data_IF_726396342257
#
_entry.id   IF_726396342257
#
_cell.length_a   1.000
_cell.length_b   1.000
_cell.length_c   1.000
_cell.angle_alpha   90.00
_cell.angle_beta   90.00
_cell.angle_gamma   90.00
#
_symmetry.space_group_name_H-M   'P 1'
#
loop_
_entity.id
_entity.type
_entity.pdbx_description
1 polymer ?
#
# COMPACT_ATOMS: atom_id res chain seq x y z
N UNK A 1 -34.90 -23.49 21.09
CA UNK A 1 -34.75 -24.78 21.66
C UNK A 1 -33.38 -25.02 21.21
N UNK A 2 -31.66 -24.76 21.03
CA UNK A 2 -31.36 -23.99 22.11
C UNK A 2 -30.41 -23.11 21.16
N UNK A 3 -29.83 -21.63 22.06
CA UNK A 3 -28.76 -21.48 23.32
C UNK A 3 -28.58 -20.63 23.69
N UNK A 4 -28.48 -19.86 24.80
CA UNK A 4 -27.65 -19.31 25.13
C UNK A 4 -25.84 -18.63 25.11
N UNK A 5 -26.07 -18.13 24.62
CA UNK A 5 -23.84 -17.54 24.53
C UNK A 5 -23.74 -16.03 24.66
N UNK A 6 -23.22 -16.02 26.15
CA UNK A 6 -22.63 -14.41 26.65
C UNK A 6 -21.20 -14.80 25.89
N UNK A 7 -20.42 -14.02 25.24
CA UNK A 7 -19.48 -13.75 25.64
C UNK A 7 -18.79 -12.41 25.10
N UNK A 8 -17.67 -11.54 25.75
CA UNK A 8 -17.27 -10.52 26.30
C UNK A 8 -16.30 -9.49 24.99
N UNK A 9 -15.80 -8.63 25.22
CA UNK A 9 -15.12 -7.66 24.64
C UNK A 9 -14.95 -8.10 22.81
N UNK A 10 -15.11 -6.76 21.94
CA UNK A 10 -14.61 -6.78 21.11
C UNK A 10 -13.44 -7.01 20.27
N UNK A 11 -13.62 -8.31 19.80
CA UNK A 11 -12.66 -8.23 18.51
C UNK A 11 -13.58 -8.38 17.24
N UNK A 12 -13.37 -7.26 16.71
CA UNK A 12 -13.75 -7.15 15.58
C UNK A 12 -13.43 -7.91 14.57
N UNK A 13 -14.17 -9.16 14.67
CA UNK A 13 -14.27 -10.15 13.66
C UNK A 13 -14.96 -9.89 11.95
N UNK A 14 -14.03 -8.56 11.64
CA UNK A 14 -15.62 -8.03 10.44
C UNK A 14 -15.48 -9.48 9.50
N UNK A 15 -16.63 -9.71 8.66
CA UNK A 15 -17.00 -10.52 7.73
C UNK A 15 -17.10 -9.60 6.67
N UNK A 16 -16.18 -9.68 5.78
CA UNK A 16 -16.29 -8.89 4.63
C UNK A 16 -17.28 -10.01 3.25
N UNK A 17 -18.79 -9.02 2.69
CA UNK A 17 -19.32 -10.32 1.77
C UNK A 17 -19.88 -9.62 0.39
N UNK A 18 -18.97 -10.63 -0.91
CA UNK A 18 -19.47 -10.16 -2.11
C UNK A 18 -20.14 -9.92 -2.47
N UNK A 19 -21.42 -9.26 -3.14
CA UNK A 19 -22.68 -10.20 -3.51
C UNK A 19 -22.44 -9.42 -5.27
N UNK A 20 -22.37 -10.79 -5.83
CA UNK A 20 -22.60 -10.46 -7.63
C UNK A 20 -23.39 -10.10 -7.87
N UNK A 21 -23.88 -8.83 -8.47
CA UNK A 21 -25.29 -8.72 -9.17
C UNK A 21 -24.98 -9.32 -10.87
N UNK A 22 -26.43 -9.59 -11.35
CA UNK A 22 -25.89 -9.40 -12.66
C UNK A 22 -25.82 -7.90 -14.23
N UNK A 23 -25.13 -8.23 -14.71
CA UNK A 23 -24.38 -7.16 -15.80
C UNK A 23 -25.31 -6.08 -16.19
N UNK A 24 -26.70 -6.64 -15.91
CA UNK A 24 -27.59 -5.29 -16.79
C UNK A 24 -27.74 -4.14 -15.50
N UNK A 25 -28.22 -4.57 -14.21
CA UNK A 25 -28.10 -4.00 -12.94
C UNK A 25 -26.87 -2.44 -13.39
N UNK A 26 -27.47 -1.53 -13.35
CA UNK A 26 -26.76 0.23 -13.07
C UNK A 26 -26.54 0.58 -12.00
N UNK A 27 -26.36 -0.20 -10.49
CA UNK A 27 -26.28 0.39 -9.48
C UNK A 27 -24.97 -0.60 -8.32
N UNK A 28 -24.67 0.17 -7.70
CA UNK A 28 -23.64 -0.73 -6.98
C UNK A 28 -23.99 -0.07 -5.93
N UNK A 29 -23.75 -1.15 -4.74
CA UNK A 29 -23.88 -0.62 -3.07
C UNK A 29 -22.75 -0.97 -2.05
N UNK A 30 -22.75 -0.47 -1.05
CA UNK A 30 -21.92 -0.75 -0.24
C UNK A 30 -22.65 -0.43 1.40
N UNK A 31 -22.44 -1.50 1.99
CA UNK A 31 -23.09 -1.34 3.44
C UNK A 31 -22.65 -1.99 4.28
N UNK A 32 -23.18 -1.96 5.83
CA UNK A 32 -22.49 -2.30 7.42
C UNK A 32 -23.78 -2.52 7.79
N UNK A 33 -24.16 -4.36 8.40
CA UNK A 33 -25.09 -4.29 9.09
C UNK A 33 -24.53 -5.32 10.30
N UNK A 34 -25.12 -5.07 11.49
CA UNK A 34 -24.69 -5.78 12.71
C UNK A 34 -25.68 -7.15 12.91
N UNK A 35 -25.35 -8.14 12.75
CA UNK A 35 -25.70 -9.38 12.90
C UNK A 35 -25.70 -10.43 13.93
N UNK A 36 -26.20 -10.91 14.92
CA UNK A 36 -25.96 -11.60 16.19
C UNK A 36 -24.35 -11.41 16.92
N UNK A 37 -24.42 -9.80 16.79
CA UNK A 37 -22.56 -8.98 17.10
C UNK A 37 -22.06 -9.23 16.41
N UNK A 38 -22.10 -9.23 15.33
CA UNK A 38 -20.76 -9.81 13.98
C UNK A 38 -21.08 -8.15 13.12
N UNK A 39 -19.99 -7.72 12.75
CA UNK A 39 -20.05 -6.74 11.59
C UNK A 39 -20.22 -7.11 10.12
N UNK A 40 -21.23 -6.98 9.93
CA UNK A 40 -20.84 -7.85 8.13
C UNK A 40 -20.95 -6.55 7.39
N UNK A 41 -20.15 -6.48 6.63
CA UNK A 41 -19.37 -5.26 5.20
C UNK A 41 -20.09 -6.37 4.09
N UNK A 42 -20.91 -5.69 3.58
CA UNK A 42 -21.14 -6.25 2.48
C UNK A 42 -21.01 -5.14 1.08
N UNK A 43 -21.14 -5.73 -0.73
CA UNK A 43 -20.74 -4.99 -1.53
C UNK A 43 -21.43 -5.76 -2.43
N UNK A 44 -22.16 -4.93 -2.92
CA UNK A 44 -23.14 -5.92 -3.90
C UNK A 44 -22.68 -4.60 -5.35
N UNK A 45 -21.77 -5.29 -6.17
CA UNK A 45 -21.43 -5.20 -7.49
C UNK A 45 -21.75 -5.87 -8.71
N UNK A 46 -21.71 -5.07 -10.26
CA UNK A 46 -21.70 -6.23 -11.33
C UNK A 46 -20.57 -6.49 -11.48
N UNK A 47 -20.51 -7.63 -12.09
CA UNK A 47 -18.90 -8.30 -12.59
C UNK A 47 -17.77 -6.85 -13.19
N UNK A 48 -18.80 -6.12 -14.23
CA UNK A 48 -17.99 -4.92 -14.89
C UNK A 48 -16.99 -4.07 -13.91
N UNK A 49 -18.01 -3.96 -12.82
CA UNK A 49 -17.55 -3.03 -11.70
C UNK A 49 -16.12 -3.49 -11.09
N UNK A 50 -16.55 -5.03 -11.00
CA UNK A 50 -14.88 -5.35 -10.14
C UNK A 50 -13.92 -5.80 -10.88
N UNK A 51 -13.96 -5.62 -12.01
CA UNK A 51 -13.05 -6.09 -13.17
C UNK A 51 -12.28 -4.23 -13.22
N UNK A 52 -12.99 -3.29 -13.07
CA UNK A 52 -12.20 -2.04 -13.30
C UNK A 52 -12.20 -1.54 -11.75
N UNK A 53 -12.45 -2.22 -10.54
CA UNK A 53 -11.43 -2.46 -9.66
C UNK A 53 -10.29 -2.91 -9.45
N UNK A 54 -10.27 -4.43 -10.23
CA UNK A 54 -8.77 -4.59 -10.33
C UNK A 54 -7.70 -4.43 -11.16
N UNK A 55 -8.25 -3.58 -12.24
CA UNK A 55 -7.70 -2.33 -13.36
C UNK A 55 -7.24 -1.42 -12.24
N UNK A 56 -8.07 -0.72 -11.72
CA UNK A 56 -7.70 0.89 -10.78
C UNK A 56 -6.69 0.39 -9.56
N UNK A 57 -6.42 -0.78 -8.95
CA UNK A 57 -5.91 -1.34 -8.11
C UNK A 57 -4.28 -1.90 -8.98
N UNK A 58 -4.21 -2.54 -9.69
CA UNK A 58 -3.27 -2.48 -10.74
C UNK A 58 -1.90 -1.24 -11.24
N UNK A 59 -3.26 -0.79 -11.52
CA UNK A 59 -2.80 0.94 -12.17
C UNK A 59 -2.02 1.82 -11.06
N UNK A 60 -2.81 1.42 -9.45
CA UNK A 60 -2.36 2.10 -8.36
C UNK A 60 -1.30 1.58 -7.49
N UNK A 61 -0.82 0.34 -7.85
CA UNK A 61 0.78 -0.73 -7.85
C UNK A 61 -0.39 -1.21 -6.33
N UNK A 62 -1.60 -1.57 -6.03
CA UNK A 62 -2.54 -2.28 -5.33
C UNK A 62 -3.40 -3.51 -5.72
N UNK A 63 -3.57 -4.26 -4.47
CA UNK A 63 -3.46 -6.02 -4.62
C UNK A 63 -5.47 -6.07 -4.10
N UNK A 64 -5.21 -5.08 -3.69
CA UNK A 64 -6.67 -5.47 -2.57
C UNK A 64 -7.86 -5.91 -3.25
N UNK A 65 -8.25 -5.72 -4.05
CA UNK A 65 -9.65 -6.36 -4.78
C UNK A 65 -8.94 -7.95 -5.38
N UNK A 66 -8.14 -8.23 -5.85
CA UNK A 66 -7.25 -9.31 -6.47
C UNK A 66 -7.34 -10.59 -5.35
N UNK A 67 -6.56 -9.53 -4.18
CA UNK A 67 -6.69 -10.60 -3.10
C UNK A 67 -8.09 -11.25 -2.21
N UNK A 68 -8.84 -10.60 -2.36
CA UNK A 68 -10.18 -10.51 -1.83
C UNK A 68 -11.04 -11.56 -2.52
N UNK A 69 -10.82 -11.50 -3.93
CA UNK A 69 -11.57 -12.53 -4.97
C UNK A 69 -10.35 -13.52 -4.53
N UNK A 70 -9.50 -13.43 -4.72
CA UNK A 70 -8.88 -14.93 -4.62
C UNK A 70 -8.83 -15.89 -3.28
N UNK A 71 -8.79 -14.99 -1.95
CA UNK A 71 -8.90 -15.54 -0.79
C UNK A 71 -10.23 -15.76 -0.04
N UNK A 72 -11.33 -15.35 -0.91
CA UNK A 72 -12.83 -15.54 -0.57
C UNK A 72 -13.43 -16.67 -0.96
N UNK A 73 -13.96 -17.02 -0.05
CA UNK A 73 -14.81 -18.40 0.21
C UNK A 73 -16.09 -17.90 -0.72
N UNK A 74 -16.42 -19.05 -1.57
CA UNK A 74 -17.94 -19.33 -2.60
C UNK A 74 -19.30 -19.55 -1.88
N UNK A 75 -19.86 -18.86 -1.27
CA UNK A 75 -20.82 -19.78 -0.96
C UNK A 75 -21.44 -20.29 -2.02
N UNK A 76 -22.40 -19.22 -2.45
CA UNK A 76 -23.11 -19.70 -4.23
C UNK A 76 -22.94 -19.17 -5.15
N UNK A 77 -22.74 -19.99 -6.42
CA UNK A 77 -22.55 -19.62 -7.44
C UNK A 77 -23.06 -20.36 -8.45
N UNK A 78 -24.06 -19.93 -9.17
CA UNK A 78 -24.95 -20.72 -10.15
C UNK A 78 -25.03 -20.35 -11.39
N UNK A 79 -24.25 -19.05 -12.10
CA UNK A 79 -23.47 -19.03 -13.35
C UNK A 79 -21.98 -19.29 -13.88
N UNK A 80 -21.03 -19.69 -12.58
CA UNK A 80 -19.69 -19.35 -12.72
C UNK A 80 -19.42 -18.15 -12.83
N UNK A 81 -19.92 -17.17 -12.50
CA UNK A 81 -19.55 -15.79 -12.83
C UNK A 81 -18.33 -15.66 -11.62
N UNK A 82 -18.33 -16.30 -10.98
CA UNK A 82 -17.42 -15.87 -9.51
C UNK A 82 -15.80 -16.69 -9.50
N UNK A 83 -15.99 -18.07 -10.39
CA UNK A 83 -15.49 -18.55 -10.61
C UNK A 83 -14.27 -17.90 -11.65
N UNK A 84 -14.55 -17.11 -12.50
CA UNK A 84 -14.00 -16.50 -13.80
C UNK A 84 -13.35 -15.29 -13.49
N UNK A 85 -14.51 -14.68 -12.21
CA UNK A 85 -13.56 -13.24 -11.76
C UNK A 85 -12.10 -13.33 -10.79
N UNK A 86 -12.21 -14.90 -10.34
CA UNK A 86 -11.17 -15.19 -9.58
C UNK A 86 -10.31 -15.78 -10.28
N UNK A 87 -10.20 -16.47 -11.41
CA UNK A 87 -9.02 -16.24 -12.24
C UNK A 87 -8.49 -15.26 -12.98
N UNK A 88 -9.26 -14.15 -13.53
CA UNK A 88 -8.84 -12.84 -13.50
C UNK A 88 -7.62 -12.14 -12.72
N UNK A 89 -8.54 -12.74 -11.38
CA UNK A 89 -7.96 -12.04 -10.20
C UNK A 89 -6.68 -12.50 -10.09
N UNK A 90 -6.02 -13.91 -10.36
CA UNK A 90 -5.01 -13.91 -10.53
C UNK A 90 -4.03 -13.66 -11.90
N UNK A 91 -4.90 -13.49 -13.01
CA UNK A 91 -3.76 -13.58 -13.86
C UNK A 91 -3.92 -11.38 -14.01
N UNK A 92 -4.42 -10.89 -13.03
CA UNK A 92 -4.27 -9.70 -12.64
C UNK A 92 -2.76 -9.65 -11.97
N UNK A 93 -2.85 -10.39 -11.26
CA UNK A 93 -1.93 -10.18 -9.90
C UNK A 93 -0.56 -10.92 -10.30
N UNK A 94 -0.41 -11.73 -11.37
CA UNK A 94 0.66 -11.79 -12.65
C UNK A 94 0.99 -10.68 -13.68
N UNK A 95 0.81 -10.13 -13.72
CA UNK A 95 1.15 -8.62 -14.35
C UNK A 95 2.14 -8.19 -13.89
N UNK A 96 3.27 -8.00 -14.70
CA UNK A 96 4.45 -6.20 -13.87
C UNK A 96 4.04 -5.52 -14.74
N UNK A 97 4.07 -4.62 -12.91
CA UNK A 97 3.85 -3.22 -13.47
C UNK A 97 5.35 -2.72 -14.00
N UNK A 98 4.57 -1.52 -15.30
CA UNK A 98 5.75 -1.02 -15.72
C UNK A 98 7.05 -0.01 -15.40
N UNK A 99 7.99 -0.01 -15.69
CA UNK A 99 9.19 0.23 -15.17
C UNK A 99 9.26 1.91 -14.68
N UNK A 100 9.68 2.87 -14.18
CA UNK A 100 9.15 4.35 -13.62
C UNK A 100 10.13 5.19 -15.08
N UNK A 101 9.65 5.48 -15.42
CA UNK A 101 10.44 5.95 -16.80
C UNK A 101 11.30 6.67 -16.39
N UNK A 102 12.66 7.85 -17.19
CA UNK A 102 13.72 8.28 -16.52
C UNK A 102 13.63 9.98 -16.04
N UNK A 103 12.42 10.49 -16.59
CA UNK A 103 12.13 11.63 -16.48
C UNK A 103 11.41 11.69 -14.66
N UNK A 104 10.30 10.51 -14.65
CA UNK A 104 9.73 10.58 -13.68
C UNK A 104 10.82 9.97 -12.51
N UNK A 105 12.05 9.10 -12.92
CA UNK A 105 12.51 8.57 -11.87
C UNK A 105 13.32 9.79 -11.56
N UNK A 106 14.27 10.68 -12.33
CA UNK A 106 15.00 11.97 -11.82
C UNK A 106 14.00 13.19 -10.72
N UNK A 107 12.90 13.10 -11.47
CA UNK A 107 11.71 13.74 -10.90
C UNK A 107 11.72 13.49 -8.67
N UNK A 108 11.77 12.09 -8.84
CA UNK A 108 11.61 11.19 -7.74
C UNK A 108 12.85 11.58 -6.83
N UNK A 109 13.93 11.55 -7.61
CA UNK A 109 15.64 11.78 -6.57
C UNK A 109 15.46 13.44 -6.22
N UNK A 110 14.89 14.16 -7.11
CA UNK A 110 14.54 15.52 -6.83
C UNK A 110 13.90 16.09 -5.41
N UNK A 111 12.32 14.92 -5.51
CA UNK A 111 11.97 15.09 -4.42
C UNK A 111 12.30 14.27 -3.32
N UNK A 112 12.69 13.48 -3.49
CA UNK A 112 13.41 12.97 -2.13
C UNK A 112 14.79 13.60 -1.44
N UNK A 113 15.77 14.24 -2.21
CA UNK A 113 16.60 15.21 -1.95
C UNK A 113 15.97 16.77 -1.39
N UNK A 114 14.86 17.01 -1.93
CA UNK A 114 14.06 18.29 -1.32
C UNK A 114 13.21 18.14 -0.04
N UNK A 115 12.89 17.08 0.22
CA UNK A 115 11.96 16.40 1.28
C UNK A 115 13.29 16.20 2.30
N UNK A 116 13.99 15.57 2.26
CA UNK A 116 15.24 15.35 3.13
C UNK A 116 15.90 17.16 3.53
N UNK A 117 16.22 17.64 2.75
CA UNK A 117 16.46 18.97 3.18
C UNK A 117 15.72 20.06 3.76
N UNK A 118 14.37 19.92 3.48
CA UNK A 118 13.23 20.75 4.21
C UNK A 118 12.95 20.15 5.65
N UNK A 119 13.48 18.80 5.82
CA UNK A 119 12.99 18.08 6.92
C UNK A 119 14.55 18.37 7.77
N UNK A 120 15.62 18.62 7.56
CA UNK A 120 16.77 19.41 7.73
C UNK A 120 16.65 20.73 8.72
N UNK A 121 16.32 21.70 7.40
CA UNK A 121 15.37 22.95 8.08
C UNK A 121 14.42 22.79 9.40
N UNK A 122 13.88 21.64 9.49
CA UNK A 122 12.67 21.56 10.28
C UNK A 122 13.37 21.46 11.71
N UNK A 123 14.25 20.73 11.44
CA UNK A 123 14.99 20.18 12.72
C UNK A 123 15.75 21.61 13.33
N UNK A 124 16.80 21.94 12.13
CA UNK A 124 17.86 23.12 12.39
C UNK A 124 17.00 24.70 13.21
N UNK A 125 15.73 24.63 12.80
CA UNK A 125 15.00 25.88 13.00
C UNK A 125 14.33 25.45 14.19
N UNK A 126 14.14 24.18 15.17
CA UNK A 126 13.76 23.39 16.13
C UNK A 126 11.95 23.76 16.20
N UNK A 127 11.85 23.23 15.04
CA UNK A 127 10.60 23.68 14.95
C UNK A 127 9.53 22.21 15.53
N UNK A 128 8.49 22.61 16.15
CA UNK A 128 7.79 21.80 17.16
C UNK A 128 7.36 20.71 16.27
N UNK A 129 7.23 20.91 15.12
CA UNK A 129 6.27 19.48 13.94
C UNK A 129 7.47 18.45 13.87
N UNK A 130 8.94 18.79 14.07
CA UNK A 130 9.44 17.96 13.16
C UNK A 130 9.45 16.54 13.37
N UNK A 131 9.16 16.05 14.05
CA UNK A 131 8.62 14.54 14.62
C UNK A 131 7.79 13.99 13.35
N UNK A 132 6.59 15.34 13.27
CA UNK A 132 5.67 15.00 12.17
C UNK A 132 6.07 15.05 10.63
N UNK A 133 7.13 15.94 10.19
CA UNK A 133 8.15 16.07 9.20
C UNK A 133 8.58 14.70 8.76
N UNK A 134 9.43 14.00 10.01
CA UNK A 134 10.28 13.30 10.08
C UNK A 134 9.83 11.91 9.45
N UNK A 135 8.82 11.96 9.96
CA UNK A 135 7.51 10.47 9.91
C UNK A 135 7.09 10.39 8.73
N UNK A 136 6.58 11.32 8.03
CA UNK A 136 5.95 11.61 6.91
C UNK A 136 7.29 11.71 5.64
N UNK A 137 8.57 11.89 5.75
CA UNK A 137 9.30 11.95 5.08
C UNK A 137 10.12 10.42 5.19
N UNK A 138 9.74 9.14 5.87
CA UNK A 138 9.80 8.10 6.06
C UNK A 138 8.75 7.18 5.07
N UNK A 139 8.04 7.70 5.17
CA UNK A 139 6.57 7.45 4.11
C UNK A 139 6.73 7.39 3.14
N UNK A 140 6.94 8.98 2.76
CA UNK A 140 7.41 9.15 1.37
C UNK A 140 8.37 8.79 0.97
N UNK A 141 9.64 8.29 1.47
CA UNK A 141 10.47 7.24 0.85
C UNK A 141 10.77 6.17 0.81
N UNK A 142 9.76 5.37 2.06
CA UNK A 142 9.16 3.98 1.69
C UNK A 142 8.40 3.99 0.12
N UNK A 143 7.55 5.04 -0.05
CA UNK A 143 6.38 4.86 -0.64
C UNK A 143 7.64 4.67 -2.02
N UNK A 144 8.40 5.78 -2.51
CA UNK A 144 9.27 6.15 -3.36
C UNK A 144 10.39 5.29 -4.07
N UNK A 145 10.43 4.54 -2.95
CA UNK A 145 11.45 3.54 -3.08
C UNK A 145 10.97 2.10 -3.49
N UNK A 146 9.63 2.00 -2.64
CA UNK A 146 9.05 0.56 -3.04
C UNK A 146 8.57 0.49 -4.36
N UNK A 147 8.14 1.77 -5.01
CA UNK A 147 7.37 2.20 -6.58
C UNK A 147 8.85 1.84 -7.87
N UNK A 148 9.97 2.26 -7.01
CA UNK A 148 11.44 2.00 -8.01
C UNK A 148 11.77 0.47 -7.75
N UNK A 149 11.48 0.12 -6.72
CA UNK A 149 11.51 -1.68 -6.90
C UNK A 149 10.38 -2.50 -7.54
N UNK A 150 9.53 -1.51 -8.19
CA UNK A 150 8.29 -2.71 -8.26
C UNK A 150 7.11 -3.45 -7.40
N UNK A 151 7.65 -2.58 -6.30
CA UNK A 151 6.76 -3.03 -4.90
C UNK A 151 5.16 -3.17 -4.95
N UNK A 152 5.16 -3.59 -4.15
CA UNK A 152 3.07 -3.14 -4.41
C UNK A 152 3.32 -2.43 -3.10
N UNK A 153 1.98 -1.16 -3.67
CA UNK A 153 1.75 0.28 -2.41
C UNK A 153 1.46 -0.47 -1.18
N UNK A 154 1.76 -0.11 0.05
CA UNK A 154 1.35 -0.94 1.07
C UNK A 154 0.91 0.57 1.83
N UNK A 155 -0.35 0.64 2.53
CA UNK A 155 -0.95 1.49 3.53
C UNK A 155 -0.33 1.67 4.36
N UNK A 156 0.54 2.86 4.69
CA UNK A 156 1.13 3.57 5.90
C UNK A 156 1.05 2.57 7.01
N UNK A 157 0.01 2.79 7.63
CA UNK A 157 -0.34 1.69 8.45
C UNK A 157 0.07 0.76 9.02
N UNK A 158 0.43 -0.14 7.67
CA UNK A 158 0.56 -1.54 7.83
C UNK A 158 2.02 -1.64 7.35
N UNK A 159 2.75 -0.84 6.90
CA UNK A 159 4.52 -0.99 6.44
C UNK A 159 4.98 -1.98 7.77
N UNK A 160 5.01 -1.72 8.75
CA UNK A 160 5.65 -2.28 9.63
C UNK A 160 5.28 -3.49 9.67
N UNK A 161 4.19 -4.61 9.62
CA UNK A 161 3.68 -5.42 9.42
C UNK A 161 4.12 -6.02 8.48
N UNK A 162 3.91 -5.21 7.40
CA UNK A 162 4.70 -5.95 5.92
C UNK A 162 5.88 -6.12 5.85
N UNK A 163 6.66 -5.18 6.93
CA UNK A 163 8.22 -5.41 7.08
C UNK A 163 8.56 -6.95 8.14
N UNK A 164 7.88 -7.03 8.99
CA UNK A 164 8.12 -7.62 9.84
C UNK A 164 7.04 -8.81 9.96
N UNK A 165 5.94 -9.09 9.74
CA UNK A 165 5.16 -9.82 10.43
C UNK A 165 4.98 -10.89 9.04
N UNK A 166 5.26 -12.37 9.29
CA UNK A 166 4.46 -13.36 8.18
C UNK A 166 3.58 -13.64 7.94
N UNK A 167 2.51 -13.26 9.14
CA UNK A 167 1.29 -13.84 8.80
C UNK A 167 0.99 -12.72 8.31
N UNK A 168 0.95 -11.29 7.80
CA UNK A 168 0.73 -10.43 7.24
C UNK A 168 0.85 -10.86 5.77
N UNK A 169 2.37 -11.13 5.50
CA UNK A 169 2.47 -11.70 4.23
C UNK A 169 1.31 -12.68 3.64
N UNK A 170 1.61 -13.80 4.33
CA UNK A 170 0.30 -14.60 3.85
C UNK A 170 -0.79 -14.55 3.46
N UNK A 171 -1.80 -13.71 4.64
CA UNK A 171 -2.55 -13.28 4.65
C UNK A 171 -2.83 -12.49 3.60
N UNK A 172 -2.19 -11.35 2.86
CA UNK A 172 -2.27 -10.06 1.88
C UNK A 172 -1.86 -10.94 0.86
N UNK A 173 -1.46 -11.86 0.92
CA UNK A 173 -0.42 -12.77 -0.49
C UNK A 173 0.74 -11.95 -0.68
N UNK A 174 1.58 -11.36 0.26
CA UNK A 174 2.50 -10.32 -0.45
C UNK A 174 4.02 -11.40 -0.57
N UNK A 175 4.75 -10.89 -0.83
CA UNK A 175 6.19 -11.23 -1.47
C UNK A 175 6.95 -10.33 -0.47
N UNK A 176 7.68 -10.89 0.29
CA UNK A 176 8.82 -10.03 1.37
C UNK A 176 9.57 -8.90 0.26
N UNK A 177 9.81 -7.78 1.70
CA UNK A 177 10.29 -6.85 0.82
C UNK A 177 11.89 -7.16 -0.04
N UNK A 178 11.98 -6.79 -0.81
CA UNK A 178 13.24 -7.21 -1.96
C UNK A 178 14.88 -6.94 -1.30
N UNK A 179 14.62 -5.78 -0.57
CA UNK A 179 16.03 -4.86 -0.11
C UNK A 179 16.30 -5.01 1.60
N UNK A 180 16.79 -6.16 2.04
CA UNK A 180 16.76 -6.72 3.31
C UNK A 180 18.04 -5.03 3.70
N UNK A 181 18.30 -4.86 3.27
CA UNK A 181 19.61 -3.77 3.43
C UNK A 181 18.40 -2.48 4.41
N UNK A 182 18.08 -2.30 3.03
CA UNK A 182 16.87 -1.19 3.38
C UNK A 182 15.84 -1.20 4.35
N UNK A 183 15.74 -2.81 4.31
CA UNK A 183 14.59 -2.89 5.57
C UNK A 183 15.28 -3.05 6.75
N UNK A 184 15.92 -3.13 7.35
CA UNK A 184 16.71 -2.94 8.49
C UNK A 184 16.88 -1.69 8.73
N UNK A 185 17.80 -0.62 7.86
CA UNK A 185 17.53 0.30 8.19
C UNK A 185 16.20 1.23 8.26
N UNK A 186 15.30 1.20 7.65
CA UNK A 186 14.12 2.08 7.87
C UNK A 186 13.60 0.99 9.36
N UNK A 187 13.23 -0.18 9.69
CA UNK A 187 12.81 -0.51 10.80
C UNK A 187 13.64 0.22 11.95
N UNK A 188 15.05 0.81 11.88
CA UNK A 188 15.80 1.29 13.06
C UNK A 188 15.20 2.51 12.71
N UNK A 189 14.66 3.36 11.76
CA UNK A 189 14.85 4.67 11.87
C UNK A 189 13.28 4.61 12.41
N UNK A 190 12.17 3.94 12.28
CA UNK A 190 11.12 4.12 12.79
C UNK A 190 11.16 3.68 14.45
N UNK A 191 11.75 3.40 14.48
CA UNK A 191 12.08 3.06 16.36
C UNK A 191 12.73 4.05 16.71
N UNK A 192 13.90 4.95 16.40
CA UNK A 192 14.63 5.95 16.98
C UNK A 192 13.76 7.24 17.37
N UNK A 193 13.63 7.86 18.93
CA UNK A 193 13.53 8.68 19.39
C UNK A 193 14.27 9.72 20.02
N UNK A 194 15.53 10.01 19.42
CA UNK A 194 16.26 11.40 19.62
C UNK A 194 16.89 11.76 18.13
N UNK A 195 15.74 13.23 18.41
CA UNK A 195 15.63 13.92 17.07
C UNK A 195 16.84 13.95 16.22
N UNK A 196 18.25 13.82 17.18
CA UNK A 196 19.64 14.11 16.20
C UNK A 196 19.76 12.64 15.11
N UNK A 197 19.48 11.60 15.94
CA UNK A 197 19.82 10.28 15.81
C UNK A 197 18.53 9.82 14.46
N UNK A 198 17.24 10.58 14.55
CA UNK A 198 16.49 9.99 13.74
C UNK A 198 16.56 10.87 12.66
N UNK A 199 17.46 12.05 12.10
CA UNK A 199 17.41 13.08 11.17
C UNK A 199 19.04 12.10 10.58
N UNK A 200 20.11 12.22 11.18
CA UNK A 200 21.09 11.12 11.00
C UNK A 200 20.56 9.86 10.34
N UNK A 201 19.53 9.00 10.90
CA UNK A 201 18.78 7.80 9.98
C UNK A 201 18.19 7.94 9.07
N UNK A 202 17.25 8.96 8.85
CA UNK A 202 16.52 9.38 7.33
C UNK A 202 17.99 9.73 6.84
N UNK A 203 18.84 10.38 6.41
CA UNK A 203 20.58 11.00 5.67
C UNK A 203 21.43 9.64 5.32
N UNK A 204 21.06 8.68 6.50
CA UNK A 204 21.80 7.46 6.06
C UNK A 204 20.62 6.88 4.81
N UNK A 205 19.42 6.82 4.88
CA UNK A 205 18.35 5.86 4.07
C UNK A 205 18.34 6.86 3.15
N UNK A 206 18.14 7.90 2.80
CA UNK A 206 18.00 8.65 1.69
C UNK A 206 19.05 8.98 0.70
N UNK A 207 20.42 8.78 1.13
CA UNK A 207 21.61 8.42 0.73
C UNK A 207 21.50 7.09 0.22
N UNK A 208 21.18 6.01 0.94
CA UNK A 208 21.12 4.62 0.09
C UNK A 208 20.16 4.65 -0.84
N UNK A 209 19.13 5.35 -1.09
CA UNK A 209 17.90 5.05 -1.83
C UNK A 209 18.10 5.82 -3.22
N UNK A 210 19.14 6.86 -3.08
CA UNK A 210 19.54 7.77 -4.17
C UNK A 210 20.45 7.19 -4.58
N UNK A 211 21.48 6.77 -4.01
CA UNK A 211 22.33 5.44 -4.40
C UNK A 211 21.79 4.53 -5.32
N UNK A 212 20.93 4.27 -4.68
CA UNK A 212 20.27 2.64 -5.80
C UNK A 212 19.49 3.18 -6.99
N UNK A 213 19.14 4.58 -7.07
CA UNK A 213 18.52 5.03 -8.33
C UNK A 213 19.27 5.38 -9.11
N UNK A 214 20.44 5.26 -8.73
CA UNK A 214 21.75 5.63 -9.96
C UNK A 214 22.36 6.55 -9.31
N UNK A 215 22.46 7.12 -8.00
CA UNK A 215 22.86 8.58 -7.76
C UNK A 215 22.08 9.64 -7.90
N UNK A 216 22.34 10.96 -7.32
CA UNK A 216 21.93 12.24 -7.40
C UNK A 216 22.73 13.43 -6.94
N UNK A 217 22.69 14.84 -8.00
CA UNK A 217 23.84 15.80 -7.27
C UNK A 217 22.82 17.18 -8.18
N UNK A 218 22.46 17.79 -6.77
CA UNK A 218 21.77 19.27 -7.17
C UNK A 218 22.75 20.21 -7.50
N UNK A 219 23.51 20.08 -8.01
CA UNK A 219 24.86 21.06 -8.29
C UNK A 219 24.51 21.32 -10.29
N UNK A 220 23.58 21.81 -10.87
CA UNK A 220 23.49 21.61 -12.25
C UNK A 220 22.39 20.96 -12.53
N UNK A 221 21.52 20.42 -11.79
CA UNK A 221 20.50 19.29 -11.71
C UNK A 221 19.45 20.08 -12.72
N UNK A 222 19.14 19.55 -13.60
CA UNK A 222 17.97 20.11 -14.71
C UNK A 222 17.31 18.97 -15.22
N UNK A 223 16.05 18.55 -15.63
CA UNK A 223 15.17 18.14 -16.45
C UNK A 223 14.00 18.67 -17.40
N UNK A 224 13.55 18.10 -18.66
CA UNK A 224 13.08 18.47 -19.87
C UNK A 224 12.23 17.08 -19.67
N UNK A 225 11.02 17.46 -19.97
CA UNK A 225 9.76 16.86 -19.95
C UNK A 225 8.66 17.65 -21.30
N UNK A 226 7.99 16.62 -21.98
CA UNK A 226 6.98 17.27 -22.64
C UNK A 226 5.84 17.95 -21.96
N UNK A 227 4.92 18.70 -22.38
CA UNK A 227 3.86 19.39 -21.75
C UNK A 227 2.50 18.01 -21.87
N UNK A 228 2.08 17.85 -20.69
CA UNK A 228 0.78 16.76 -20.08
C UNK A 228 -0.01 17.18 -21.14
N UNK A 229 -1.01 16.37 -21.74
CA UNK A 229 -1.55 16.42 -22.60
C UNK A 229 -3.54 16.16 -21.78
#
# INVERSE_FOLDING_TARGET
MWELCYRTSFRTIDIDVHIILSNDVKWRERGNQIVDGFLIEYFANPPGQIRRYFQDDFNKHRTMSMVQFQTGQILFDYTGIINELKLEAYAWQEKNYETINKTVLELKKYGLWGMLDNTKDCYEQKRGDFIFVYHHALATLFMEYGQFLNVDTIPTYQIHAYLVDPIYLQKYMKSAFPDEHFKQMFLHALKESNTEQMLESLEALVSYVLKQMGGFCIDGWHVKSPIEG
#
